data_IF_973647188787
#
_entry.id   IF_973647188787
#
_cell.length_a   1.000
_cell.length_b   1.000
_cell.length_c   1.000
_cell.angle_alpha   90.00
_cell.angle_beta   90.00
_cell.angle_gamma   90.00
#
_symmetry.space_group_name_H-M   'P 1'
#
loop_
_entity.id
_entity.type
_entity.pdbx_description
1 polymer ?
#
# COMPACT_ATOMS: atom_id res chain seq x y z
N UNK A 1 -28.74 -43.05 25.34
CA UNK A 1 -27.32 -42.00 24.81
C UNK A 1 -27.26 -42.25 24.01
N UNK A 2 -27.66 -40.41 23.20
CA UNK A 2 -28.05 -39.37 22.72
C UNK A 2 -26.05 -39.09 22.27
N UNK A 3 -26.41 -39.89 20.80
CA UNK A 3 -24.85 -39.52 19.72
C UNK A 3 -25.57 -37.94 19.15
N UNK A 4 -24.53 -36.94 20.20
CA UNK A 4 -24.53 -35.75 19.56
C UNK A 4 -23.35 -35.65 18.38
N UNK A 5 -23.97 -36.09 17.40
CA UNK A 5 -22.65 -35.56 16.07
C UNK A 5 -22.75 -34.47 15.54
N UNK A 6 -21.45 -33.44 16.17
CA UNK A 6 -21.53 -32.24 15.77
C UNK A 6 -20.74 -32.18 14.82
N UNK A 7 -21.56 -32.18 13.19
CA UNK A 7 -20.96 -32.26 12.13
C UNK A 7 -20.42 -30.95 11.70
N UNK A 8 -19.06 -30.51 12.16
CA UNK A 8 -18.09 -29.56 11.95
C UNK A 8 -17.52 -29.59 10.17
N UNK A 9 -18.54 -28.65 9.54
CA UNK A 9 -17.55 -28.10 8.48
C UNK A 9 -16.34 -27.76 8.55
N UNK A 10 -15.25 -28.37 8.60
CA UNK A 10 -14.26 -27.53 8.79
C UNK A 10 -13.30 -27.16 7.46
N UNK A 11 -14.24 -26.74 6.29
CA UNK A 11 -14.09 -26.15 5.38
C UNK A 11 -14.97 -25.49 4.79
N UNK A 12 -14.60 -23.98 4.90
CA UNK A 12 -14.60 -23.19 3.28
C UNK A 12 -14.23 -21.96 3.32
N UNK A 13 -13.11 -21.94 2.98
CA UNK A 13 -11.85 -20.74 2.94
C UNK A 13 -12.26 -20.38 1.49
N UNK A 14 -13.50 -19.34 1.19
CA UNK A 14 -13.61 -19.37 -0.50
C UNK A 14 -12.77 -17.57 -0.24
N UNK A 15 -12.10 -17.69 -1.40
CA UNK A 15 -10.68 -16.89 -1.70
C UNK A 15 -12.07 -15.46 -2.03
N UNK A 16 -11.28 -14.40 -1.35
CA UNK A 16 -11.73 -13.54 -1.80
C UNK A 16 -11.43 -13.13 -3.48
N UNK A 17 -11.93 -12.41 -4.32
CA UNK A 17 -11.19 -12.18 -5.47
C UNK A 17 -10.61 -10.68 -5.60
N UNK A 18 -9.23 -11.43 -6.23
CA UNK A 18 -8.75 -9.77 -6.22
C UNK A 18 -8.93 -9.20 -7.91
N UNK A 19 -10.01 -9.28 -8.33
CA UNK A 19 -10.25 -8.57 -9.61
C UNK A 19 -10.46 -7.03 -9.82
N UNK A 20 -9.33 -6.73 -10.77
CA UNK A 20 -9.22 -5.25 -10.95
C UNK A 20 -10.13 -4.50 -11.76
N UNK A 21 -10.69 -3.55 -11.57
CA UNK A 21 -11.54 -3.19 -12.57
C UNK A 21 -11.38 -1.28 -12.67
N UNK A 22 -11.37 -0.76 -13.68
CA UNK A 22 -11.37 1.09 -13.60
C UNK A 22 -12.81 1.79 -13.15
N UNK A 23 -12.90 2.18 -11.93
CA UNK A 23 -13.73 3.08 -11.53
C UNK A 23 -13.98 4.12 -12.63
N UNK A 24 -15.77 4.78 -12.49
CA UNK A 24 -15.22 5.85 -13.31
C UNK A 24 -15.07 6.73 -12.47
N UNK A 25 -14.12 7.05 -11.13
CA UNK A 25 -13.46 7.97 -10.13
C UNK A 25 -11.98 7.99 -10.60
N UNK A 26 -11.94 7.29 -11.73
CA UNK A 26 -10.13 7.52 -12.48
C UNK A 26 -9.29 6.44 -12.00
N UNK A 27 -9.42 5.61 -11.23
CA UNK A 27 -8.59 4.71 -10.16
C UNK A 27 -9.19 3.37 -10.81
N UNK A 28 -8.01 2.79 -10.35
CA UNK A 28 -8.45 0.79 -10.45
C UNK A 28 -9.20 0.23 -8.86
N UNK A 29 -10.35 -0.09 -8.95
CA UNK A 29 -10.52 -0.65 -8.01
C UNK A 29 -9.65 -1.98 -7.88
N UNK A 30 -10.21 -2.17 -6.54
CA UNK A 30 -9.15 -3.32 -5.98
C UNK A 30 -10.19 -4.45 -5.22
N UNK A 31 -10.50 -5.70 -6.22
CA UNK A 31 -10.80 -6.87 -5.78
C UNK A 31 -12.26 -6.34 -5.04
N UNK A 32 -13.56 -6.93 -4.40
CA UNK A 32 -14.61 -7.10 -4.10
C UNK A 32 -15.20 -5.82 -3.39
N UNK A 33 -15.61 -4.84 -3.86
CA UNK A 33 -16.51 -3.69 -3.08
C UNK A 33 -14.74 -2.78 -2.83
N UNK A 34 -13.70 -2.87 -3.76
CA UNK A 34 -12.29 -2.34 -3.65
C UNK A 34 -11.77 -2.43 -2.59
N UNK A 35 -12.36 -3.59 -1.69
CA UNK A 35 -11.84 -3.69 -0.01
C UNK A 35 -10.41 -4.56 0.07
N UNK A 36 -9.93 -4.99 -1.53
CA UNK A 36 -9.05 -6.38 -1.56
C UNK A 36 -7.93 -6.31 -0.32
N UNK A 37 -7.21 -5.07 -0.33
CA UNK A 37 -5.87 -4.80 0.52
C UNK A 37 -6.42 -4.73 1.95
N UNK A 38 -7.71 -4.36 2.33
CA UNK A 38 -7.96 -4.44 3.67
C UNK A 38 -7.94 -5.29 4.30
N UNK A 39 -8.78 -6.38 3.28
CA UNK A 39 -8.96 -8.08 3.59
C UNK A 39 -7.59 -8.93 3.68
N UNK A 40 -6.23 -8.33 2.90
CA UNK A 40 -5.11 -8.90 2.92
C UNK A 40 -4.26 -8.34 4.39
N UNK A 41 -5.14 -7.17 4.61
CA UNK A 41 -4.24 -6.78 6.41
C UNK A 41 -5.25 -7.45 7.38
N UNK A 42 -6.35 -7.60 7.68
CA UNK A 42 -7.13 -8.20 8.26
C UNK A 42 -6.47 -9.76 8.51
N UNK A 43 -6.23 -10.45 7.28
CA UNK A 43 -5.74 -11.90 7.33
C UNK A 43 -4.22 -11.97 7.98
N UNK A 44 -3.63 -10.61 8.03
CA UNK A 44 -2.31 -11.09 8.57
C UNK A 44 -2.20 -10.57 9.99
N UNK A 45 -3.48 -9.71 10.36
CA UNK A 45 -3.55 -9.31 11.79
C UNK A 45 -4.29 -10.36 12.35
N UNK A 46 -5.37 -11.09 12.15
CA UNK A 46 -6.14 -11.86 12.49
C UNK A 46 -5.19 -13.26 13.21
N UNK A 47 -4.04 -14.24 12.24
CA UNK A 47 -3.62 -14.60 12.25
C UNK A 47 -2.10 -14.47 12.89
N UNK A 48 -1.52 -14.82 14.06
CA UNK A 48 -0.50 -14.36 14.70
C UNK A 48 0.57 -15.13 14.47
N UNK A 49 0.30 -16.59 13.99
CA UNK A 49 1.65 -17.22 12.82
C UNK A 49 1.69 -16.52 11.86
N UNK A 50 1.11 -16.40 10.97
CA UNK A 50 0.90 -15.47 9.42
C UNK A 50 1.31 -14.41 9.81
N UNK A 51 1.09 -13.30 10.77
CA UNK A 51 1.29 -11.72 10.56
C UNK A 51 2.62 -11.68 11.43
N UNK A 52 3.31 -12.77 12.20
CA UNK A 52 4.79 -12.79 12.16
C UNK A 52 5.55 -12.85 11.57
N UNK A 53 5.20 -14.07 10.57
CA UNK A 53 6.24 -14.65 9.67
C UNK A 53 5.73 -13.39 8.36
N UNK A 54 4.64 -12.58 7.99
CA UNK A 54 4.93 -11.59 7.08
C UNK A 54 5.76 -10.38 7.96
N UNK A 55 5.66 -9.79 8.90
CA UNK A 55 6.90 -9.29 9.98
C UNK A 55 8.48 -9.57 9.81
N UNK A 56 8.36 -10.69 9.78
CA UNK A 56 9.38 -11.28 9.62
C UNK A 56 10.70 -10.92 8.03
N UNK A 57 9.89 -11.69 6.91
CA UNK A 57 9.88 -11.35 5.74
C UNK A 57 9.95 -9.66 5.86
N UNK A 58 9.55 -9.21 6.10
CA UNK A 58 9.19 -8.05 5.92
C UNK A 58 10.76 -7.46 5.92
N UNK A 59 11.13 -7.71 7.63
CA UNK A 59 12.53 -7.16 8.27
C UNK A 59 13.67 -7.84 7.07
N UNK A 60 13.11 -9.04 6.61
CA UNK A 60 14.22 -9.23 5.60
C UNK A 60 14.66 -8.94 4.34
N UNK A 61 13.62 -8.24 4.09
CA UNK A 61 13.81 -7.67 2.91
C UNK A 61 14.14 -6.21 3.14
N UNK A 62 13.80 -5.36 4.16
CA UNK A 62 14.32 -3.99 4.87
C UNK A 62 15.80 -4.10 5.28
N UNK A 63 16.48 -5.71 5.53
CA UNK A 63 17.38 -5.35 5.89
C UNK A 63 18.05 -4.70 7.06
N UNK A 64 19.27 -4.31 7.05
CA UNK A 64 19.86 -2.89 8.38
C UNK A 64 20.11 -1.65 8.00
N UNK A 65 19.07 -1.56 6.54
CA UNK A 65 19.57 -0.09 5.81
C UNK A 65 20.65 0.36 4.77
N UNK A 66 20.40 1.58 4.74
CA UNK A 66 21.26 2.01 3.89
C UNK A 66 22.58 2.45 4.36
N UNK A 67 23.94 2.52 3.94
CA UNK A 67 25.10 2.90 3.69
C UNK A 67 25.87 3.58 2.85
N UNK A 68 25.96 4.47 2.70
CA UNK A 68 26.74 5.43 1.50
C UNK A 68 28.07 6.06 1.94
N UNK A 69 29.18 5.94 0.95
CA UNK A 69 30.17 6.65 0.44
C UNK A 69 29.93 8.19 0.40
N UNK A 70 28.88 8.14 0.02
CA UNK A 70 28.58 10.00 -0.71
C UNK A 70 27.26 10.19 -0.68
N UNK A 71 26.87 11.39 0.23
CA UNK A 71 25.59 11.54 0.28
C UNK A 71 25.06 11.13 1.65
N UNK A 72 25.77 10.45 2.66
CA UNK A 72 24.81 9.95 3.60
C UNK A 72 23.94 10.71 4.68
N UNK A 73 24.67 12.19 4.29
CA UNK A 73 23.13 13.11 5.11
C UNK A 73 22.31 13.31 4.48
N UNK A 74 22.13 13.27 3.41
CA UNK A 74 20.97 12.88 2.26
C UNK A 74 20.35 12.22 2.55
N UNK A 75 20.84 10.81 2.72
CA UNK A 75 19.92 10.05 3.20
C UNK A 75 19.19 9.65 4.48
N UNK A 76 20.27 10.04 5.55
CA UNK A 76 19.77 10.50 6.80
C UNK A 76 18.53 11.82 6.89
N UNK A 77 18.49 12.54 6.60
CA UNK A 77 17.53 13.53 6.33
C UNK A 77 16.73 13.70 5.74
N UNK A 78 16.27 12.52 4.82
CA UNK A 78 15.28 12.09 4.04
C UNK A 78 14.27 10.92 4.71
N UNK A 79 15.11 10.62 6.00
CA UNK A 79 14.92 9.37 6.58
C UNK A 79 14.27 8.10 5.41
N UNK A 80 15.75 7.36 4.82
CA UNK A 80 15.04 6.36 3.47
C UNK A 80 15.09 5.50 4.05
N UNK A 81 15.85 4.87 5.20
CA UNK A 81 15.23 3.94 5.54
C UNK A 81 14.32 3.31 6.41
N UNK A 82 13.37 4.56 7.42
CA UNK A 82 12.32 4.49 7.32
C UNK A 82 11.60 4.34 6.78
N UNK A 83 11.53 5.19 5.43
CA UNK A 83 10.27 4.99 3.85
C UNK A 83 10.37 3.35 3.17
N UNK A 84 11.88 2.37 3.71
CA UNK A 84 12.59 1.64 2.59
C UNK A 84 11.65 0.38 3.90
N UNK A 85 12.24 0.48 5.20
CA UNK A 85 11.45 -0.36 6.08
C UNK A 85 9.60 -0.31 6.07
N UNK A 86 8.98 0.81 5.75
CA UNK A 86 7.61 0.54 5.46
C UNK A 86 7.09 0.17 4.21
N UNK A 87 7.84 0.33 3.15
CA UNK A 87 7.96 -0.28 2.03
C UNK A 87 8.21 -1.64 1.91
N UNK A 88 8.81 -2.29 2.36
CA UNK A 88 9.03 -3.58 2.46
C UNK A 88 8.27 -4.76 3.03
N UNK A 89 7.80 -4.06 4.38
CA UNK A 89 6.33 -4.79 4.76
C UNK A 89 5.05 -4.69 4.13
N UNK A 90 5.17 -3.61 3.44
CA UNK A 90 3.70 -3.48 2.18
C UNK A 90 3.89 -4.45 1.41
N UNK A 91 5.31 -4.77 0.78
CA UNK A 91 5.28 -4.87 -0.46
C UNK A 91 5.62 -6.65 0.30
N UNK A 92 5.78 -6.96 1.18
CA UNK A 92 5.26 -8.32 1.56
C UNK A 92 3.95 -9.20 1.70
N UNK A 93 3.28 -7.92 2.09
CA UNK A 93 1.75 -8.11 2.55
C UNK A 93 0.68 -7.86 1.42
N UNK A 94 1.26 -7.34 0.08
CA UNK A 94 0.54 -7.03 -0.44
C UNK A 94 1.22 -7.14 -2.13
N UNK A 95 2.23 -7.29 -2.20
CA UNK A 95 3.00 -7.07 -3.19
C UNK A 95 3.41 -5.80 -4.12
N UNK A 96 3.19 -5.14 -3.23
CA UNK A 96 3.47 -3.19 -3.89
C UNK A 96 3.70 -2.75 -2.26
N UNK A 97 4.39 -1.35 -2.80
CA UNK A 97 4.07 -0.54 -2.12
C UNK A 97 4.34 1.07 -2.58
N UNK A 98 3.86 2.19 -2.15
CA UNK A 98 3.76 3.40 -2.36
C UNK A 98 4.91 4.61 -1.67
N UNK A 99 5.76 5.42 -2.20
CA UNK A 99 5.92 6.16 -1.87
C UNK A 99 5.90 8.18 -2.65
N UNK A 100 5.44 9.01 -1.53
CA UNK A 100 4.93 10.08 -2.12
C UNK A 100 6.27 10.81 -1.93
N UNK A 101 7.07 11.42 -2.80
CA UNK A 101 7.84 12.36 -3.11
C UNK A 101 7.78 13.79 -2.79
N UNK A 102 8.31 14.14 -2.02
CA UNK A 102 7.22 15.76 -1.27
C UNK A 102 8.47 16.42 -1.77
N UNK A 103 8.65 17.66 -3.03
CA UNK A 103 9.47 18.28 -3.27
C UNK A 103 9.45 19.99 -2.20
N UNK A 104 10.32 20.45 -2.19
CA UNK A 104 11.03 21.71 -1.21
C UNK A 104 9.72 22.64 -2.03
N UNK A 105 8.91 23.68 -1.61
CA UNK A 105 8.05 24.90 -2.40
C UNK A 105 8.11 25.29 -3.50
N UNK A 106 10.16 25.31 -3.90
CA UNK A 106 10.54 26.23 -4.84
C UNK A 106 10.84 24.67 -6.12
N UNK A 107 10.42 23.68 -5.75
CA UNK A 107 10.32 22.89 -6.64
C UNK A 107 11.61 22.20 -7.02
N UNK A 108 12.87 22.75 -6.35
CA UNK A 108 14.73 22.38 -7.00
C UNK A 108 14.76 21.21 -5.93
N UNK A 109 14.26 21.13 -5.23
CA UNK A 109 14.85 19.76 -4.13
C UNK A 109 13.87 18.93 -3.58
N UNK A 110 14.15 17.49 -3.31
CA UNK A 110 12.98 16.55 -2.20
C UNK A 110 13.18 17.07 -1.30
N UNK A 111 12.18 17.34 -0.44
CA UNK A 111 12.32 17.72 0.75
C UNK A 111 11.88 16.62 1.69
N UNK A 112 11.15 15.74 1.35
CA UNK A 112 10.84 14.44 2.17
C UNK A 112 10.55 13.24 1.32
N UNK A 113 10.84 12.38 1.71
CA UNK A 113 9.90 10.80 1.39
C UNK A 113 9.23 10.57 2.37
N UNK A 114 7.88 10.36 1.77
CA UNK A 114 6.43 9.92 2.54
C UNK A 114 6.07 8.57 2.13
N UNK A 115 6.23 7.59 2.86
CA UNK A 115 5.69 6.18 2.61
C UNK A 115 3.87 6.06 2.80
N UNK A 116 3.08 5.78 2.03
CA UNK A 116 1.89 5.78 1.91
C UNK A 116 1.49 4.08 2.26
N UNK A 117 0.62 4.38 3.03
CA UNK A 117 -0.23 2.35 3.38
C UNK A 117 -0.77 2.24 1.86
N UNK A 118 -0.56 0.78 1.93
CA UNK A 118 -0.55 0.70 0.33
C UNK A 118 -2.24 0.41 0.30
N UNK A 119 -2.95 0.15 1.40
CA UNK A 119 -4.64 -0.11 1.56
C UNK A 119 -5.29 1.19 1.70
N UNK A 120 -5.00 2.22 1.72
CA UNK A 120 -5.07 3.29 1.30
C UNK A 120 -4.98 4.47 0.36
N UNK A 121 -4.25 3.41 -0.77
CA UNK A 121 -3.85 3.83 -2.00
C UNK A 121 -4.58 2.86 -3.76
N UNK A 122 -5.19 3.63 -4.52
CA UNK A 122 -5.45 3.32 -5.66
C UNK A 122 -4.84 4.04 -6.97
N UNK A 123 -4.45 2.71 -7.96
CA UNK A 123 -3.50 3.49 -8.90
C UNK A 123 -4.60 4.00 -9.71
N UNK A 124 -4.30 5.33 -10.38
CA UNK A 124 -4.75 6.44 -10.94
C UNK A 124 -4.75 6.01 -12.51
N UNK A 125 -5.60 5.71 -13.28
CA UNK A 125 -5.89 5.54 -15.27
C UNK A 125 -6.21 6.85 -15.71
N UNK A 126 -5.73 7.23 -16.91
CA UNK A 126 -6.67 7.98 -17.50
C UNK A 126 -6.51 7.33 -19.58
N UNK A 127 -7.30 7.57 -19.97
CA UNK A 127 -7.34 7.08 -21.40
C UNK A 127 -7.76 5.38 -21.81
N UNK A 128 -8.12 5.21 -22.67
CA UNK A 128 -7.95 4.15 -23.44
C UNK A 128 -7.05 2.92 -23.39
N UNK A 129 -6.15 3.21 -23.21
CA UNK A 129 -4.79 2.70 -22.68
C UNK A 129 -4.59 2.32 -21.21
N UNK A 130 -5.72 2.94 -20.58
CA UNK A 130 -5.20 2.90 -18.89
C UNK A 130 -3.78 3.31 -18.15
N UNK A 131 -3.66 4.19 -19.04
CA UNK A 131 -2.14 5.36 -18.55
C UNK A 131 -2.00 5.08 -16.65
N UNK A 132 -0.63 4.96 -16.47
CA UNK A 132 -0.73 5.07 -15.12
C UNK A 132 -0.35 6.86 -14.75
N UNK A 133 -1.56 7.44 -14.12
CA UNK A 133 -1.12 8.86 -14.37
C UNK A 133 -1.29 9.55 -12.83
N UNK A 134 -1.07 8.51 -11.60
CA UNK A 134 -0.69 8.63 -10.50
C UNK A 134 -1.36 7.85 -9.39
N UNK A 135 -1.81 8.62 -8.22
CA UNK A 135 -2.69 7.60 -7.47
C UNK A 135 -3.74 8.11 -6.63
N UNK A 136 -4.51 7.82 -6.44
CA UNK A 136 -5.53 7.99 -5.72
C UNK A 136 -5.43 7.12 -4.23
N UNK A 137 -5.21 8.42 -3.12
CA UNK A 137 -5.34 8.38 -0.98
C UNK A 137 -6.57 8.71 -1.32
N UNK A 138 -7.17 7.54 -0.07
CA UNK A 138 -8.03 8.09 1.06
C UNK A 138 -8.03 7.05 2.25
N UNK A 139 -7.80 7.64 3.37
CA UNK A 139 -8.33 6.66 4.58
C UNK A 139 -8.61 5.30 4.98
N UNK A 140 -10.09 5.71 4.10
CA UNK A 140 -11.13 4.97 4.54
C UNK A 140 -11.98 4.65 3.09
N UNK A 141 -11.17 3.58 2.22
CA UNK A 141 -12.00 3.50 1.47
C UNK A 141 -13.37 2.65 1.27
N UNK A 142 -13.82 2.28 2.09
CA UNK A 142 -15.20 1.38 2.49
C UNK A 142 -15.89 2.64 3.10
N UNK A 143 -15.73 4.06 3.05
CA UNK A 143 -16.34 5.38 3.79
C UNK A 143 -15.66 6.75 2.96
N UNK A 144 -15.77 6.79 1.42
CA UNK A 144 -14.83 7.51 0.56
C UNK A 144 -16.05 9.38 0.57
N UNK A 145 -17.69 8.76 1.62
CA UNK A 145 -18.43 9.76 1.29
C UNK A 145 -18.22 10.79 2.24
N UNK A 146 -17.29 10.38 3.87
CA UNK A 146 -17.05 11.45 4.68
C UNK A 146 -15.82 12.10 3.35
N UNK A 147 -16.11 13.48 4.74
CA UNK A 147 -15.06 14.65 4.08
C UNK A 147 -13.32 14.46 4.02
N UNK A 148 -13.14 13.48 5.17
CA UNK A 148 -11.65 13.59 5.34
C UNK A 148 -11.21 11.95 4.68
N UNK A 149 -11.93 11.55 4.47
CA UNK A 149 -11.96 9.90 3.49
C UNK A 149 -12.02 10.23 1.93
N UNK A 150 -12.66 11.46 1.64
CA UNK A 150 -12.53 11.91 0.18
C UNK A 150 -11.51 11.65 -0.72
N UNK A 151 -11.29 10.33 -1.51
CA UNK A 151 -9.97 10.26 -2.51
C UNK A 151 -9.48 11.32 -2.69
N UNK A 152 -7.81 11.56 -2.82
CA UNK A 152 -6.84 12.38 -3.18
C UNK A 152 -6.37 12.39 -4.07
N UNK A 153 -6.08 12.71 -5.21
CA UNK A 153 -5.49 12.51 -6.43
C UNK A 153 -3.54 13.15 -6.17
N UNK A 154 -2.85 12.02 -6.48
CA UNK A 154 -1.40 11.98 -5.95
C UNK A 154 -1.16 12.23 -7.60
N UNK A 155 -0.10 12.78 -8.13
CA UNK A 155 0.29 12.64 -9.51
C UNK A 155 1.41 11.63 -9.35
N UNK A 156 1.74 10.66 -10.38
CA UNK A 156 2.96 9.92 -10.88
C UNK A 156 4.40 10.87 -10.13
N UNK A 157 5.08 10.48 -9.69
CA UNK A 157 6.75 11.18 -10.00
C UNK A 157 7.29 11.03 -11.01
N UNK A 158 7.04 12.40 -11.43
CA UNK A 158 8.14 12.74 -12.59
C UNK A 158 9.40 13.12 -12.26
N UNK A 159 10.67 12.70 -12.60
CA UNK A 159 12.33 12.70 -12.17
C UNK A 159 12.28 14.15 -13.14
N UNK A 160 11.90 15.01 -13.64
CA UNK A 160 11.71 15.73 -15.09
C UNK A 160 11.80 17.14 -14.01
N UNK A 161 10.55 17.00 -12.79
CA UNK A 161 10.12 18.36 -12.57
C UNK A 161 11.42 18.42 -10.63
N UNK A 162 12.10 17.87 -10.92
CA UNK A 162 13.72 17.95 -9.81
C UNK A 162 14.69 18.05 -10.26
N UNK A 163 14.43 19.61 -10.13
CA UNK A 163 15.89 20.35 -11.28
C UNK A 163 16.12 21.16 -10.18
#
# INVERSE_FOLDING_TARGET
MDNNIVNVKLQEYTPVSSVERVDRGGWVSFGVNNLFPQYLRELSESSPVHGSLCISIGDMIAGKGITSNIGQDRIDALDVYGQYYAASHDFKKYGGYFVEVIYSNDRKTIAKLKHLPFEECRIAVEGEDEEVIGIYHSEDWANTRKKKNRPTFIPKFNPSMAV
#
